data_IF_046053363849
#
_entry.id   IF_046053363849
#
_cell.length_a   1.000
_cell.length_b   1.000
_cell.length_c   1.000
_cell.angle_alpha   90.00
_cell.angle_beta   90.00
_cell.angle_gamma   90.00
#
_symmetry.space_group_name_H-M   'P 1'
#
loop_
_entity.id
_entity.type
_entity.pdbx_description
1 polymer ?
#
# COMPACT_ATOMS: atom_id res chain seq x y z
N UNK A 1 -4.18 -14.25 5.84
CA UNK A 1 -2.50 -13.86 4.94
C UNK A 1 -3.03 -13.02 4.38
N UNK A 2 -2.07 -11.91 5.06
CA UNK A 2 -1.91 -10.55 4.24
C UNK A 2 -2.17 -10.78 3.15
N UNK A 3 -2.73 -9.66 2.28
CA UNK A 3 -3.37 -9.41 0.82
C UNK A 3 -3.06 -7.31 0.67
N UNK A 4 -3.17 -7.37 -0.68
CA UNK A 4 -2.98 -6.16 -1.05
C UNK A 4 -4.39 -5.32 -0.64
N UNK A 5 -5.44 -6.46 -0.85
CA UNK A 5 -6.70 -5.91 -0.36
C UNK A 5 -6.86 -5.73 1.23
N UNK A 6 -6.26 -6.42 1.97
CA UNK A 6 -6.05 -5.56 3.64
C UNK A 6 -4.82 -4.46 4.04
N UNK A 7 -4.26 -4.35 2.58
CA UNK A 7 -3.37 -3.23 2.87
C UNK A 7 -3.79 -1.78 2.56
N UNK A 8 -5.13 -1.82 1.07
CA UNK A 8 -6.24 -1.03 0.99
C UNK A 8 -7.23 -0.43 2.10
N UNK A 9 -7.54 -1.38 2.48
CA UNK A 9 -9.03 -0.99 3.63
C UNK A 9 -8.09 -0.59 4.83
N UNK A 10 -6.40 -0.68 5.17
CA UNK A 10 -6.24 -0.09 6.19
C UNK A 10 -5.90 1.17 5.93
N UNK A 11 -4.94 1.75 4.48
CA UNK A 11 -4.96 2.59 4.37
C UNK A 11 -6.12 3.47 3.87
N UNK A 12 -7.43 3.10 3.81
CA UNK A 12 -8.14 3.73 2.92
C UNK A 12 -8.58 4.24 1.66
N UNK A 13 -7.61 3.19 0.90
CA UNK A 13 -8.02 3.66 -0.14
C UNK A 13 -7.70 2.32 -1.59
N UNK A 14 -7.99 2.61 -2.99
CA UNK A 14 -8.78 1.16 -3.48
C UNK A 14 -7.10 0.15 -3.62
N UNK A 15 -7.76 -0.80 -4.24
CA UNK A 15 -6.48 -1.80 -4.41
C UNK A 15 -5.48 -1.37 -5.76
N UNK A 16 -6.30 -0.86 -6.32
CA UNK A 16 -5.27 -0.55 -7.45
C UNK A 16 -4.65 1.00 -6.98
N UNK A 17 -4.78 2.06 -6.16
CA UNK A 17 -3.98 2.87 -5.65
C UNK A 17 -2.95 2.36 -4.69
N UNK A 18 -3.34 1.21 -3.53
CA UNK A 18 -2.24 0.20 -2.91
C UNK A 18 -1.26 -0.09 -4.02
N UNK A 19 -1.42 -0.99 -5.31
CA UNK A 19 -0.75 -1.35 -5.95
C UNK A 19 0.57 -0.54 -6.49
N UNK A 20 -0.34 0.35 -7.40
CA UNK A 20 1.05 1.70 -7.47
C UNK A 20 1.84 1.98 -6.76
N UNK A 21 1.19 2.10 -5.24
CA UNK A 21 1.86 2.99 -4.23
C UNK A 21 3.10 1.74 -3.78
N UNK A 22 2.57 0.60 -4.21
CA UNK A 22 4.12 -0.46 -3.71
C UNK A 22 5.09 -0.51 -4.64
N UNK A 23 4.55 -0.39 -5.74
CA UNK A 23 5.25 -0.16 -7.16
C UNK A 23 6.20 1.10 -7.46
N UNK A 24 6.14 2.39 -6.15
CA UNK A 24 6.69 3.45 -6.23
C UNK A 24 6.16 3.92 -7.44
N UNK A 25 5.19 3.98 -8.09
CA UNK A 25 4.73 4.68 -9.16
C UNK A 25 4.10 6.53 -8.65
N UNK A 26 4.97 7.33 -9.53
CA UNK A 26 5.28 8.73 -9.54
C UNK A 26 4.07 9.18 -9.34
N UNK A 27 2.61 8.86 -9.92
CA UNK A 27 1.39 9.73 -9.43
C UNK A 27 0.52 9.13 -8.13
N UNK A 28 1.57 8.40 -7.52
CA UNK A 28 1.00 8.55 -6.44
C UNK A 28 2.14 9.48 -5.00
N UNK A 29 1.97 10.11 -4.73
CA UNK A 29 2.52 10.94 -3.88
C UNK A 29 3.04 10.38 -2.49
N UNK A 30 4.23 10.97 -2.32
CA UNK A 30 5.48 10.02 -1.37
C UNK A 30 5.46 9.81 0.10
N UNK A 31 4.10 10.98 0.13
CA UNK A 31 3.54 10.28 2.15
C UNK A 31 3.03 9.74 1.54
N UNK A 32 2.09 9.21 0.74
CA UNK A 32 0.58 8.10 0.49
C UNK A 32 1.95 6.80 0.36
N UNK A 33 2.66 7.09 -0.75
CA UNK A 33 3.56 5.84 -0.61
C UNK A 33 4.20 5.11 0.53
N UNK A 34 4.85 5.97 1.31
CA UNK A 34 5.39 6.05 2.74
C UNK A 34 4.23 5.22 3.60
N UNK A 35 3.49 5.84 3.62
CA UNK A 35 2.07 5.09 4.42
C UNK A 35 1.90 3.61 4.21
N UNK A 36 1.74 3.74 3.15
CA UNK A 36 1.44 2.14 2.52
C UNK A 36 2.76 1.22 2.91
N UNK A 37 3.47 1.41 2.20
CA UNK A 37 4.42 0.60 2.71
C UNK A 37 4.67 0.12 3.96
N UNK A 38 4.87 1.39 5.02
CA UNK A 38 4.52 1.01 6.33
C UNK A 38 3.48 -0.11 6.67
N UNK A 39 2.10 0.26 6.55
CA UNK A 39 1.16 -0.73 6.58
C UNK A 39 1.50 -2.31 5.93
N UNK A 40 2.45 -2.25 4.67
CA UNK A 40 2.61 -3.58 4.21
C UNK A 40 3.31 -4.34 5.52
N UNK A 41 4.19 -3.97 5.48
CA UNK A 41 5.60 -3.90 6.81
C UNK A 41 4.59 -4.52 7.79
N UNK A 42 4.18 -3.53 8.55
CA UNK A 42 3.27 -3.65 9.60
C UNK A 42 2.39 -5.28 9.70
N UNK A 43 1.28 -5.23 8.72
CA UNK A 43 0.67 -6.98 8.48
C UNK A 43 1.25 -8.04 8.09
N UNK A 44 2.91 -7.75 7.63
CA UNK A 44 3.41 -8.99 7.08
C UNK A 44 3.24 -9.07 5.81
N UNK A 45 3.10 -8.26 4.76
CA UNK A 45 2.70 -8.22 3.42
C UNK A 45 4.18 -8.46 1.98
N UNK A 46 4.51 -9.49 1.76
CA UNK A 46 5.69 -9.41 0.97
C UNK A 46 5.25 -9.15 -0.50
N UNK A 47 5.74 -7.95 -1.58
CA UNK A 47 5.48 -8.33 -2.88
C UNK A 47 5.99 -9.61 -3.36
#
# INVERSE_FOLDING_TARGET
MATIKDIAARAGVSVSTASRALNDNPRISEATREKIKKIAVEIGYHP
#
